data_IF_337884966274
#
_entry.id   IF_337884966274
#
_cell.length_a   1.000
_cell.length_b   1.000
_cell.length_c   1.000
_cell.angle_alpha   90.00
_cell.angle_beta   90.00
_cell.angle_gamma   90.00
#
_symmetry.space_group_name_H-M   'P 1'
#
loop_
_entity.id
_entity.type
_entity.pdbx_description
1 polymer ?
#
# COMPACT_ATOMS: atom_id res chain seq x y z
N UNK A 1 -0.47 5.56 -23.95
CA UNK A 1 -1.33 4.77 -23.72
C UNK A 1 -2.08 5.32 -22.37
N UNK A 2 -3.42 5.53 -22.50
CA UNK A 2 -4.53 6.54 -21.60
C UNK A 2 -4.44 5.78 -20.04
N UNK A 3 -4.27 6.64 -19.48
CA UNK A 3 -3.94 5.88 -17.96
C UNK A 3 -5.22 5.67 -17.56
N UNK A 4 -6.58 6.23 -17.93
CA UNK A 4 -8.24 5.40 -17.75
C UNK A 4 -7.62 4.03 -18.26
N UNK A 5 -7.30 3.29 -19.12
CA UNK A 5 -7.23 2.16 -19.75
C UNK A 5 -5.90 1.35 -18.72
N UNK A 6 -4.87 2.12 -18.51
CA UNK A 6 -3.78 1.39 -17.34
C UNK A 6 -4.50 1.38 -16.09
N UNK A 7 -5.42 2.24 -15.67
CA UNK A 7 -5.77 1.77 -14.37
C UNK A 7 -6.99 0.95 -14.15
N UNK A 8 -7.68 0.80 -15.17
CA UNK A 8 -8.96 -0.50 -15.61
C UNK A 8 -7.90 -2.00 -15.16
N UNK A 9 -7.02 -1.62 -15.94
CA UNK A 9 -6.22 -3.24 -16.29
C UNK A 9 -5.35 -3.50 -15.18
N UNK A 10 -4.85 -2.54 -14.19
CA UNK A 10 -4.34 -2.55 -13.08
C UNK A 10 -5.35 -3.06 -11.87
N UNK A 11 -6.31 -2.41 -11.86
CA UNK A 11 -7.56 -2.84 -11.04
C UNK A 11 -7.54 -4.65 -11.25
N UNK A 12 -7.96 -4.74 -12.30
CA UNK A 12 -7.90 -6.57 -12.50
C UNK A 12 -7.04 -7.44 -12.24
N UNK A 13 -5.66 -6.94 -12.19
CA UNK A 13 -4.34 -7.40 -11.70
C UNK A 13 -4.25 -7.70 -10.49
N UNK A 14 -5.15 -6.45 -9.54
CA UNK A 14 -4.99 -6.52 -7.86
C UNK A 14 -5.70 -7.56 -7.31
N UNK A 15 -7.07 -7.94 -8.37
CA UNK A 15 -7.72 -8.75 -7.56
C UNK A 15 -7.49 -10.27 -7.42
N UNK A 16 -6.50 -10.38 -8.21
CA UNK A 16 -5.80 -11.62 -8.44
C UNK A 16 -5.31 -12.14 -7.16
N UNK A 17 -4.95 -11.27 -6.25
CA UNK A 17 -4.41 -11.52 -4.94
C UNK A 17 -4.39 -10.65 -3.79
N UNK A 18 -6.02 -10.14 -3.30
CA UNK A 18 -6.52 -9.65 -2.65
C UNK A 18 -6.56 -9.18 -1.71
N UNK A 19 -6.31 -8.21 -0.71
CA UNK A 19 -5.87 -8.14 0.71
C UNK A 19 -6.77 -7.20 0.74
N UNK A 20 -7.53 -6.59 2.02
CA UNK A 20 -8.69 -6.32 2.08
C UNK A 20 -8.12 -5.32 3.91
N UNK A 21 -8.27 -4.36 3.79
CA UNK A 21 -7.93 -3.55 4.98
C UNK A 21 -8.94 -2.15 5.30
N UNK A 22 -8.51 -1.66 6.35
CA UNK A 22 -9.22 -0.58 6.90
C UNK A 22 -8.42 0.35 6.67
N UNK A 23 -8.76 2.08 6.34
CA UNK A 23 -7.72 3.21 6.63
C UNK A 23 -8.62 4.14 7.03
N UNK A 24 -8.47 5.29 8.09
CA UNK A 24 -9.43 6.25 7.91
C UNK A 24 -10.94 5.87 8.05
N UNK A 25 -10.99 4.54 8.50
CA UNK A 25 -12.63 4.12 8.66
C UNK A 25 -13.73 3.23 7.59
N UNK A 26 -12.44 3.45 6.50
CA UNK A 26 -12.88 3.35 4.96
C UNK A 26 -12.47 1.74 4.28
N UNK A 27 -12.95 0.97 4.03
CA UNK A 27 -12.69 -0.24 3.30
C UNK A 27 -12.09 0.04 2.63
N UNK A 28 -10.85 -0.68 1.88
CA UNK A 28 -10.16 -0.79 0.65
C UNK A 28 -9.91 -2.14 0.25
N UNK A 29 -9.69 -2.77 -0.69
CA UNK A 29 -9.14 -3.52 -1.79
C UNK A 29 -7.68 -3.61 -2.36
N UNK A 30 -6.45 -4.03 -1.75
CA UNK A 30 -5.18 -3.81 -2.82
C UNK A 30 -4.79 -5.04 -2.75
N UNK A 31 -3.13 -5.44 -3.42
CA UNK A 31 -2.65 -6.60 -3.09
C UNK A 31 -1.48 -6.77 -2.25
N UNK A 32 -1.59 -7.42 -1.60
CA UNK A 32 0.20 -7.64 -0.82
C UNK A 32 1.51 -7.86 -1.53
N UNK A 33 2.37 -6.95 -1.37
CA UNK A 33 4.05 -6.98 -2.08
C UNK A 33 4.67 -7.15 -0.87
N UNK A 34 5.97 -8.04 -1.52
CA UNK A 34 7.34 -7.86 -0.37
C UNK A 34 8.10 -7.40 -1.38
N UNK A 35 8.71 -6.37 -0.24
CA UNK A 35 10.10 -5.55 -0.72
C UNK A 35 10.92 -6.41 -1.33
N UNK A 36 11.69 -5.80 -2.45
CA UNK A 36 12.59 -6.44 -2.61
C UNK A 36 14.11 -6.19 -1.99
N UNK A 37 15.21 -6.97 -1.42
CA UNK A 37 16.18 -6.77 -0.73
C UNK A 37 16.98 -6.03 -1.26
N UNK A 38 16.98 -5.24 -2.22
CA UNK A 38 17.83 -3.91 -2.74
C UNK A 38 16.80 -2.91 -2.32
N UNK A 39 15.63 -2.63 -2.11
CA UNK A 39 14.97 -2.08 -1.75
C UNK A 39 14.94 -1.80 0.18
N UNK A 40 15.45 -2.58 0.48
CA UNK A 40 15.22 -2.59 2.11
C UNK A 40 16.78 -1.66 2.38
N UNK A 41 17.57 -1.54 1.55
CA UNK A 41 18.68 -0.29 1.78
C UNK A 41 18.61 0.99 1.91
N UNK A 42 17.36 1.60 1.63
CA UNK A 42 16.84 2.61 1.27
C UNK A 42 16.19 3.34 2.74
N UNK A 43 16.23 3.09 3.75
CA UNK A 43 16.64 3.98 5.14
C UNK A 43 16.52 2.86 6.30
N UNK A 44 18.29 2.32 6.72
CA UNK A 44 17.97 1.39 7.57
C UNK A 44 17.55 1.65 8.85
N UNK A 45 16.80 2.51 9.26
CA UNK A 45 16.15 2.56 10.22
C UNK A 45 14.08 2.48 10.13
N UNK A 46 13.51 2.88 8.82
CA UNK A 46 12.26 2.41 8.46
C UNK A 46 11.94 1.00 8.31
N UNK A 47 12.87 0.85 7.55
CA UNK A 47 13.27 -1.10 7.14
C UNK A 47 13.29 -2.13 8.10
N UNK A 48 14.18 -1.56 9.11
CA UNK A 48 13.92 -2.71 10.35
C UNK A 48 12.36 -3.17 11.13
N UNK A 49 11.49 -2.39 11.33
CA UNK A 49 9.88 -2.66 11.07
C UNK A 49 9.30 -2.89 10.13
N UNK A 50 9.95 -2.98 9.03
CA UNK A 50 8.87 -3.41 8.20
C UNK A 50 8.59 -4.87 7.55
N UNK A 51 7.03 -4.77 7.23
CA UNK A 51 6.30 -6.28 7.58
C UNK A 51 6.23 -6.50 5.82
N UNK A 52 5.38 -5.47 5.27
CA UNK A 52 4.58 -5.94 3.69
C UNK A 52 4.47 -4.59 3.14
N UNK A 53 4.10 -4.68 2.35
CA UNK A 53 3.70 -3.55 1.38
C UNK A 53 1.89 -3.97 0.60
N UNK A 54 1.41 -2.90 0.81
CA UNK A 54 -0.29 -2.69 0.04
C UNK A 54 0.26 -1.99 -1.30
N UNK A 55 0.15 -2.42 -2.46
CA UNK A 55 -0.45 -1.86 -3.31
C UNK A 55 -2.24 -1.57 -3.83
N UNK A 56 -2.36 -0.91 -4.38
CA UNK A 56 -3.59 -0.09 -4.09
C UNK A 56 -3.64 0.64 -5.45
N UNK A 57 -5.33 1.09 -6.18
CA UNK A 57 -5.26 1.80 -7.22
C UNK A 57 -5.50 3.16 -6.58
N UNK A 58 -4.55 3.94 -6.55
CA UNK A 58 -4.24 5.48 -6.45
C UNK A 58 -6.10 6.57 -6.55
N UNK A 59 -6.47 6.31 -7.45
CA UNK A 59 -7.93 6.74 -7.46
C UNK A 59 -9.03 6.61 -6.71
N UNK A 60 -8.76 5.41 -6.04
CA UNK A 60 -9.79 4.54 -5.15
C UNK A 60 -9.71 5.80 -3.52
N UNK A 61 -8.45 6.37 -3.35
CA UNK A 61 -8.78 6.82 -2.51
C UNK A 61 -9.02 8.56 -2.42
N UNK A 62 -9.35 9.06 -1.27
CA UNK A 62 -10.18 10.26 -0.83
C UNK A 62 -8.83 11.27 -0.27
N UNK A 63 -8.33 10.28 0.38
CA UNK A 63 -7.21 10.62 1.57
C UNK A 63 -5.93 9.65 1.60
N UNK A 64 -4.77 9.82 1.44
CA UNK A 64 -3.49 9.08 0.62
C UNK A 64 -3.24 9.01 2.42
N UNK A 65 -2.67 7.62 2.60
CA UNK A 65 -2.39 7.58 4.20
C UNK A 65 -0.61 8.21 4.00
N UNK A 66 -0.41 8.47 4.89
CA UNK A 66 1.17 9.20 5.62
C UNK A 66 1.56 8.23 6.56
N UNK A 67 3.33 8.22 6.86
CA UNK A 67 4.26 7.99 7.74
C UNK A 67 3.72 8.52 8.97
N UNK A 68 3.16 7.47 9.55
CA UNK A 68 2.93 7.61 11.21
C UNK A 68 0.96 7.28 11.21
N UNK A 69 0.14 7.50 10.34
CA UNK A 69 -1.03 6.91 9.78
C UNK A 69 -1.04 5.17 10.36
N UNK A 70 -2.43 4.50 10.58
CA UNK A 70 -2.42 3.46 10.84
C UNK A 70 -3.65 2.52 9.92
N UNK A 71 -3.30 1.58 9.64
CA UNK A 71 -4.00 0.48 8.83
C UNK A 71 -4.05 -0.60 9.26
N UNK A 72 -5.61 -0.74 9.56
CA UNK A 72 -5.98 -2.15 9.71
C UNK A 72 -6.67 -3.20 8.62
N UNK A 73 -5.11 -4.12 8.74
CA UNK A 73 -4.93 -5.86 8.30
C UNK A 73 -5.39 -6.70 9.03
N UNK A 74 -7.14 -7.38 8.19
CA UNK A 74 -7.43 -8.40 8.85
C UNK A 74 -7.77 -8.74 10.43
N UNK A 75 -7.57 -6.93 11.14
CA UNK A 75 -8.14 -6.89 12.64
C UNK A 75 -6.63 -6.70 13.30
N UNK A 76 -5.64 -6.30 12.47
CA UNK A 76 -3.94 -6.03 13.32
C UNK A 76 -4.11 -4.76 12.74
N UNK A 77 -3.13 -4.25 13.16
CA UNK A 77 -2.87 -2.68 13.14
C UNK A 77 -1.47 -2.65 12.45
N UNK A 78 -1.09 -1.61 11.68
CA UNK A 78 0.16 -1.60 11.08
C UNK A 78 0.29 0.02 11.20
N UNK A 79 1.56 0.46 11.44
CA UNK A 79 1.68 2.12 11.21
C UNK A 79 2.35 2.02 9.74
N UNK A 80 2.18 2.74 8.97
CA UNK A 80 2.11 3.44 7.19
C UNK A 80 4.01 3.98 7.97
N UNK A 81 4.96 3.25 6.69
CA UNK A 81 6.41 3.64 6.95
C UNK A 81 6.59 4.79 6.12
N UNK A 82 5.60 4.43 5.28
CA UNK A 82 5.74 4.93 3.42
C UNK A 82 4.78 4.72 2.71
N UNK A 83 4.84 5.59 1.50
CA UNK A 83 3.44 5.57 0.77
C UNK A 83 4.42 6.35 -0.53
N UNK A 84 4.21 5.69 -2.01
CA UNK A 84 4.91 5.85 -3.09
C UNK A 84 4.06 5.81 -4.26
N UNK A 85 3.63 7.12 -4.62
CA UNK A 85 2.70 6.94 -6.26
C UNK A 85 3.70 6.16 -7.01
N UNK A 86 3.04 5.67 -8.26
CA UNK A 86 3.67 5.50 -9.40
C UNK A 86 3.62 7.28 -9.95
N UNK A 87 4.83 7.17 -10.96
CA UNK A 87 4.60 8.76 -12.17
C UNK A 87 3.30 8.30 -13.02
N UNK A 88 2.46 7.51 -13.07
CA UNK A 88 1.31 7.64 -13.61
C UNK A 88 0.09 8.03 -13.00
N UNK A 89 0.05 8.49 -11.55
CA UNK A 89 -0.59 8.43 -10.73
C UNK A 89 -2.05 7.22 -11.01
N UNK A 90 -1.02 6.17 -10.99
CA UNK A 90 -2.45 4.87 -11.38
C UNK A 90 -2.38 3.99 -10.22
N UNK A 91 -1.39 4.03 -9.78
CA UNK A 91 -0.90 3.02 -8.59
C UNK A 91 -0.20 3.76 -7.05
N UNK A 92 -0.90 3.25 -6.01
CA UNK A 92 -0.22 3.67 -4.82
C UNK A 92 0.43 2.34 -3.92
N UNK A 93 1.87 2.65 -3.66
CA UNK A 93 2.49 1.53 -2.89
C UNK A 93 2.20 2.11 -1.52
N UNK A 94 2.00 1.18 -0.34
CA UNK A 94 1.63 1.39 1.00
C UNK A 94 2.66 0.48 2.04
N UNK A 95 4.15 1.52 2.38
CA UNK A 95 4.87 0.60 3.10
C UNK A 95 4.50 0.24 4.62
N UNK A 96 3.92 -0.82 5.06
CA UNK A 96 3.54 -0.84 6.54
C UNK A 96 4.55 -1.43 7.11
N UNK A 97 4.77 -1.48 8.62
CA UNK A 97 6.08 -1.86 9.45
C UNK A 97 4.65 -1.50 10.91
N UNK A 98 5.22 -1.98 11.81
CA UNK A 98 5.47 -2.24 13.56
C UNK A 98 4.05 -2.51 13.54
N UNK A 99 4.27 -3.94 14.29
CA UNK A 99 2.63 -4.44 14.42
C UNK A 99 1.75 -4.21 15.99
N UNK A 100 0.58 -3.65 15.80
CA UNK A 100 -0.20 -3.77 17.12
C UNK A 100 -1.28 -4.52 17.05
N UNK A 101 -1.82 -4.82 18.25
CA UNK A 101 -2.65 -5.78 18.43
C UNK A 101 -3.90 -5.21 19.60
#
# INVERSE_FOLDING_TARGET
MDASILGTTFKKILALFPVSFTFAGTPYIGTKLTLKAEQVLTAVGLAANYQFSILVTFSDFSVIPVTGDIITVSGVEYAVLNTQLDTADVSLRIDLGGKFS
#
